data_IF_455425886297
#
_entry.id   IF_455425886297
#
_cell.length_a   1.000
_cell.length_b   1.000
_cell.length_c   1.000
_cell.angle_alpha   90.00
_cell.angle_beta   90.00
_cell.angle_gamma   90.00
#
_symmetry.space_group_name_H-M   'P 1'
#
loop_
_entity.id
_entity.type
_entity.pdbx_description
1 polymer ?
#
# COMPACT_ATOMS: atom_id res chain seq x y z
N UNK A 1 7.79 16.80 5.59
CA UNK A 1 7.20 15.68 5.69
C UNK A 1 8.01 14.41 5.63
N UNK A 2 8.32 13.61 6.56
CA UNK A 2 9.24 12.23 6.66
C UNK A 2 7.82 11.33 6.81
N UNK A 3 7.70 10.17 5.66
CA UNK A 3 7.10 8.67 6.23
C UNK A 3 8.10 7.89 6.37
N UNK A 4 7.48 6.80 7.17
CA UNK A 4 8.15 5.54 7.45
C UNK A 4 7.16 4.25 6.66
N UNK A 5 7.97 3.55 5.26
CA UNK A 5 7.35 2.79 4.99
C UNK A 5 7.89 1.46 5.05
N UNK A 6 7.25 0.43 5.60
CA UNK A 6 7.41 -1.18 5.60
C UNK A 6 7.15 -1.21 4.25
N UNK A 7 8.73 -2.13 3.86
CA UNK A 7 8.88 -2.20 2.43
C UNK A 7 9.61 -4.08 2.26
N UNK A 8 8.19 -4.69 2.07
CA UNK A 8 8.65 -6.26 1.62
C UNK A 8 9.40 -6.56 3.55
N UNK A 9 9.01 -5.60 4.44
CA UNK A 9 9.47 -6.22 5.90
C UNK A 9 11.10 -5.29 6.65
N UNK A 10 11.30 -4.68 5.31
CA UNK A 10 12.24 -3.31 5.31
C UNK A 10 12.03 -1.89 5.68
N UNK A 11 11.97 -1.33 7.09
CA UNK A 11 11.13 0.28 7.17
C UNK A 11 12.20 0.94 6.56
N UNK A 12 12.00 1.56 5.46
CA UNK A 12 12.45 2.70 4.74
C UNK A 12 11.84 3.88 5.32
N UNK A 13 12.80 4.89 5.58
CA UNK A 13 12.09 6.26 5.92
C UNK A 13 12.88 7.32 4.89
N UNK A 14 11.97 8.14 4.44
CA UNK A 14 11.90 8.99 3.12
C UNK A 14 10.89 10.03 3.04
N UNK A 15 11.83 11.06 2.65
CA UNK A 15 10.85 12.55 2.46
C UNK A 15 9.44 12.16 1.75
N UNK A 16 8.46 12.87 1.81
CA UNK A 16 7.26 12.86 1.06
C UNK A 16 7.40 13.51 -0.12
N UNK A 17 7.44 14.61 -0.07
CA UNK A 17 8.62 15.46 -1.49
C UNK A 17 9.54 14.65 -2.41
N UNK A 18 9.83 13.54 -2.17
CA UNK A 18 10.82 12.59 -2.76
C UNK A 18 10.15 11.86 -3.93
N UNK A 19 8.50 11.07 -2.81
CA UNK A 19 7.96 10.24 -3.25
C UNK A 19 6.81 10.73 -4.61
N UNK A 20 6.56 12.21 -4.33
CA UNK A 20 5.33 12.91 -4.79
C UNK A 20 6.37 14.24 -5.44
N UNK A 21 8.04 13.67 -6.24
CA UNK A 21 8.38 14.88 -6.57
C UNK A 21 7.71 14.65 -8.42
N UNK A 22 7.84 13.52 -9.01
CA UNK A 22 7.32 13.26 -10.62
C UNK A 22 5.91 13.60 -10.33
N UNK A 23 4.80 14.34 -10.61
CA UNK A 23 3.23 14.33 -11.06
C UNK A 23 2.83 13.51 -11.62
N UNK A 24 1.52 12.87 -11.41
CA UNK A 24 0.86 11.91 -12.33
C UNK A 24 1.32 10.48 -12.68
N UNK A 25 2.96 9.86 -11.62
CA UNK A 25 2.81 8.72 -11.20
C UNK A 25 2.06 7.88 -10.51
N UNK A 26 2.35 6.66 -10.44
CA UNK A 26 1.29 5.88 -9.44
C UNK A 26 2.14 5.66 -7.85
N UNK A 27 3.57 6.65 -8.39
CA UNK A 27 3.84 6.49 -6.96
C UNK A 27 3.59 8.02 -6.35
N UNK A 28 3.40 8.63 -7.09
CA UNK A 28 2.80 10.11 -6.07
C UNK A 28 1.21 9.83 -6.08
N UNK A 29 0.84 9.08 -6.58
CA UNK A 29 -0.67 8.57 -6.14
C UNK A 29 -1.21 8.20 -5.11
N UNK A 30 -0.10 7.13 -4.88
CA UNK A 30 0.07 6.57 -3.37
C UNK A 30 0.54 7.48 -2.16
N UNK A 31 1.03 8.65 -2.61
CA UNK A 31 1.99 9.29 -1.61
C UNK A 31 1.62 10.58 -1.24
N UNK A 32 0.77 10.92 -2.06
CA UNK A 32 -0.23 12.12 -2.30
C UNK A 32 -1.00 12.63 -0.87
N UNK A 33 -1.44 11.65 -0.42
CA UNK A 33 -2.71 11.40 0.85
C UNK A 33 -3.78 11.40 0.29
N UNK A 34 -4.10 11.34 -0.91
CA UNK A 34 -5.46 10.83 -1.53
C UNK A 34 -6.55 9.65 -1.24
N UNK A 35 -5.27 8.67 -1.10
CA UNK A 35 -5.72 7.00 -0.44
C UNK A 35 -5.09 6.58 0.67
N UNK A 36 -5.13 7.88 1.61
CA UNK A 36 -4.36 7.32 3.12
C UNK A 36 -5.25 6.61 3.97
N UNK A 37 -6.67 6.43 3.89
CA UNK A 37 -6.98 5.98 4.08
C UNK A 37 -7.87 4.63 4.04
N UNK A 38 -7.81 4.14 2.64
CA UNK A 38 -7.58 3.01 2.09
C UNK A 38 -6.49 1.73 2.05
N UNK A 39 -4.97 2.86 2.46
CA UNK A 39 -3.92 2.31 2.54
C UNK A 39 -3.76 1.72 4.30
N UNK A 40 -3.51 0.19 3.73
CA UNK A 40 -3.11 -0.41 5.37
C UNK A 40 -2.04 0.16 6.17
N UNK A 41 -1.85 0.14 7.65
CA UNK A 41 -0.40 0.07 8.30
C UNK A 41 -0.51 -0.81 9.02
N UNK A 42 1.08 -1.13 8.92
CA UNK A 42 1.35 -2.20 10.04
C UNK A 42 1.41 -1.97 11.30
N UNK A 43 1.89 -3.21 12.06
CA UNK A 43 1.09 -2.85 13.54
C UNK A 43 2.09 -1.50 14.34
N UNK A 44 3.61 -1.25 13.16
CA UNK A 44 4.08 0.02 13.57
C UNK A 44 3.50 1.49 13.24
N UNK A 45 2.46 1.42 12.57
CA UNK A 45 1.93 2.45 11.73
C UNK A 45 2.51 2.83 10.26
N UNK A 46 3.39 2.29 10.40
CA UNK A 46 3.88 2.11 8.98
C UNK A 46 3.40 1.78 7.63
N UNK A 47 3.36 2.53 6.51
CA UNK A 47 2.53 2.19 5.57
C UNK A 47 3.43 0.85 4.67
N UNK A 48 2.55 -0.55 4.26
CA UNK A 48 3.12 -1.49 3.93
C UNK A 48 2.88 -1.63 2.69
N UNK A 49 4.09 -1.50 1.79
CA UNK A 49 4.22 -1.96 0.69
C UNK A 49 4.87 -3.32 0.64
N UNK A 50 4.22 -4.55 -0.95
CA UNK A 50 4.29 -5.99 -0.58
C UNK A 50 5.31 -5.76 -1.97
N UNK A 51 6.05 -5.01 -1.86
CA UNK A 51 7.72 -4.68 -3.13
C UNK A 51 8.79 -5.48 -2.67
N UNK A 52 9.78 -5.28 -3.27
CA UNK A 52 11.05 -5.67 -3.09
C UNK A 52 11.50 -4.64 -2.83
N UNK A 53 12.52 -4.61 -1.56
CA UNK A 53 12.74 -3.74 -0.81
C UNK A 53 14.27 -3.11 -1.70
N UNK A 54 14.99 -3.96 -2.36
CA UNK A 54 15.97 -3.50 -3.07
C UNK A 54 15.52 -2.30 -3.87
N UNK A 55 14.78 -2.96 -5.20
CA UNK A 55 14.42 -1.90 -5.86
C UNK A 55 13.24 -1.15 -5.57
N UNK A 56 13.12 -1.18 -4.63
CA UNK A 56 12.56 -0.03 -4.22
C UNK A 56 13.21 1.22 -3.64
N UNK A 57 14.02 0.86 -3.33
CA UNK A 57 15.40 1.76 -2.54
C UNK A 57 15.71 2.75 -4.08
N UNK A 58 16.33 1.82 -5.02
CA UNK A 58 16.90 2.05 -5.80
C UNK A 58 15.65 3.19 -6.73
N UNK A 59 14.33 2.86 -6.39
CA UNK A 59 13.69 4.10 -7.14
C UNK A 59 14.11 5.29 -6.26
N UNK A 60 13.51 5.31 -5.15
CA UNK A 60 14.32 6.32 -4.03
C UNK A 60 15.62 7.11 -4.16
N UNK A 61 16.80 6.20 -4.07
CA UNK A 61 17.55 7.06 -5.11
C UNK A 61 17.89 7.52 -6.39
N UNK A 62 17.00 7.05 -7.36
CA UNK A 62 17.02 7.50 -8.65
C UNK A 62 16.32 8.92 -8.38
N UNK A 63 15.36 8.95 -7.54
CA UNK A 63 14.23 10.03 -7.52
C UNK A 63 15.03 11.43 -7.11
N UNK A 64 15.31 10.80 -5.98
CA UNK A 64 16.31 11.59 -5.28
C UNK A 64 17.52 12.28 -6.08
N UNK A 65 18.01 11.25 -6.85
CA UNK A 65 19.09 11.85 -7.70
C UNK A 65 18.54 13.07 -9.03
N UNK A 66 17.54 12.66 -9.16
CA UNK A 66 16.49 13.65 -10.25
C UNK A 66 16.49 14.77 -9.65
N UNK A 67 16.06 15.07 -8.31
CA UNK A 67 16.07 16.33 -7.70
C UNK A 67 16.85 16.89 -6.95
N UNK A 68 18.13 16.36 -6.93
CA UNK A 68 19.16 17.38 -6.72
C UNK A 68 19.73 17.10 -7.97
N UNK A 69 20.01 16.80 -8.95
CA UNK A 69 20.97 17.07 -10.05
C UNK A 69 20.42 18.51 -11.09
N UNK A 70 21.68 18.70 -11.22
CA UNK A 70 22.32 19.87 -12.42
C UNK A 70 21.88 19.05 -13.68
N UNK A 71 21.87 19.95 -14.58
CA UNK A 71 21.66 18.83 -16.18
C UNK A 71 23.00 18.35 -16.30
N UNK A 72 24.33 18.59 -15.51
CA UNK A 72 25.54 17.95 -16.19
C UNK A 72 26.00 16.79 -15.31
N UNK A 73 25.26 16.45 -14.07
CA UNK A 73 25.44 15.19 -13.60
C UNK A 73 24.81 14.23 -13.57
N UNK A 74 23.74 14.16 -14.98
CA UNK A 74 22.69 13.10 -14.80
C UNK A 74 23.14 11.77 -15.55
N UNK A 75 24.57 12.56 -16.04
CA UNK A 75 25.33 10.74 -16.94
C UNK A 75 26.36 10.03 -15.95
N UNK A 76 26.25 10.11 -14.49
CA UNK A 76 27.44 9.51 -13.88
C UNK A 76 27.07 8.81 -12.83
N UNK A 77 24.98 8.65 -12.48
CA UNK A 77 24.58 7.75 -11.48
C UNK A 77 24.24 6.53 -12.10
N UNK A 78 24.16 6.04 -13.26
CA UNK A 78 23.75 4.82 -14.31
C UNK A 78 24.85 3.71 -14.48
N UNK A 79 25.91 3.68 -13.80
CA UNK A 79 26.43 2.44 -13.56
C UNK A 79 25.74 1.58 -13.04
N UNK A 80 24.85 1.14 -13.10
CA UNK A 80 24.36 0.17 -12.31
C UNK A 80 24.47 -1.36 -13.74
N UNK A 81 25.62 -2.89 -13.24
CA UNK A 81 24.94 -3.49 -13.81
C UNK A 81 24.05 -4.06 -14.84
N UNK A 82 23.93 -4.64 -16.35
CA UNK A 82 22.94 -4.52 -16.93
C UNK A 82 21.61 -5.11 -16.44
N UNK A 83 21.98 -6.29 -15.55
CA UNK A 83 20.71 -6.86 -15.02
C UNK A 83 19.83 -5.94 -13.79
N UNK A 84 20.67 -5.15 -13.20
CA UNK A 84 20.11 -4.39 -12.49
C UNK A 84 19.67 -3.33 -13.02
N UNK A 85 19.73 -2.73 -14.13
CA UNK A 85 19.31 -1.77 -14.81
C UNK A 85 18.14 -1.99 -15.89
N UNK A 86 17.84 -3.55 -15.83
CA UNK A 86 16.41 -3.80 -16.32
C UNK A 86 15.54 -3.58 -15.36
N UNK A 87 16.15 -4.39 -14.02
CA UNK A 87 15.27 -4.56 -13.16
C UNK A 87 14.67 -2.99 -12.74
N UNK A 88 16.01 -1.97 -12.65
CA UNK A 88 15.19 -0.61 -12.28
C UNK A 88 14.32 -0.19 -13.27
N UNK A 89 14.18 -0.36 -14.60
CA UNK A 89 13.01 -0.08 -15.85
C UNK A 89 12.00 -0.79 -15.62
N UNK A 90 11.73 -2.16 -14.85
CA UNK A 90 10.51 -2.76 -14.71
C UNK A 90 10.16 -1.98 -13.63
N UNK A 91 10.30 -1.86 -12.43
CA UNK A 91 10.62 -0.83 -11.11
C UNK A 91 9.68 0.13 -11.77
N UNK A 92 10.22 1.21 -12.32
CA UNK A 92 10.27 1.91 -12.99
C UNK A 92 8.88 2.10 -13.44
N UNK A 93 8.90 1.18 -14.51
CA UNK A 93 7.29 1.06 -15.50
C UNK A 93 6.53 0.52 -14.50
N UNK A 94 6.63 -0.19 -13.32
CA UNK A 94 5.10 -0.62 -12.57
C UNK A 94 4.96 0.42 -11.39
N UNK A 95 5.78 1.36 -11.10
CA UNK A 95 5.79 2.88 -10.70
C UNK A 95 4.72 4.26 -11.74
N UNK A 96 4.80 3.30 -12.94
CA UNK A 96 4.73 4.46 -14.27
C UNK A 96 5.35 6.02 -13.82
N UNK A 97 6.78 5.82 -13.61
CA UNK A 97 7.79 7.00 -13.67
C UNK A 97 8.39 7.15 -14.67
N UNK A 98 8.21 7.76 -15.61
CA UNK A 98 8.77 8.24 -16.59
C UNK A 98 10.74 8.46 -16.66
N UNK A 99 11.36 7.79 -17.00
CA UNK A 99 12.66 8.21 -17.13
C UNK A 99 12.71 9.61 -18.63
N UNK A 100 13.43 10.97 -18.47
CA UNK A 100 13.02 11.58 -19.79
C UNK A 100 14.71 10.98 -20.46
N UNK A 101 14.50 10.10 -21.53
CA UNK A 101 15.89 9.75 -22.27
C UNK A 101 16.66 10.97 -22.25
N UNK A 102 17.66 11.65 -21.62
CA UNK A 102 18.45 12.36 -22.33
C UNK A 102 19.04 12.08 -23.77
N UNK A 103 18.60 12.93 -24.30
CA UNK A 103 18.92 14.05 -26.43
C UNK A 103 18.50 12.41 -26.56
N UNK A 104 17.64 12.41 -27.70
CA UNK A 104 17.30 12.35 -29.01
C UNK A 104 16.08 13.08 -29.61
N UNK A 105 16.20 14.33 -30.26
CA UNK A 105 15.05 14.23 -31.01
C UNK A 105 14.81 13.25 -32.06
N UNK A 106 13.65 13.41 -32.20
CA UNK A 106 13.15 13.35 -33.58
C UNK A 106 11.63 12.51 -33.05
N UNK A 107 10.66 13.27 -33.53
CA UNK A 107 9.75 13.20 -34.86
C UNK A 107 8.02 11.99 -33.85
N UNK A 108 7.55 12.35 -33.84
CA UNK A 108 5.97 12.17 -33.67
C UNK A 108 6.03 11.04 -35.43
N UNK A 109 5.57 10.38 -34.98
CA UNK A 109 4.82 9.26 -35.97
C UNK A 109 4.00 8.38 -35.34
N UNK A 110 2.57 8.09 -35.44
CA UNK A 110 1.70 6.92 -35.34
C UNK A 110 2.45 5.31 -35.47
N UNK A 111 2.41 4.35 -35.24
CA UNK A 111 2.28 2.97 -35.70
C UNK A 111 1.67 2.41 -34.63
N UNK A 112 0.50 1.65 -35.34
CA UNK A 112 -0.20 0.56 -34.97
C UNK A 112 0.97 -0.83 -34.47
N UNK A 113 0.80 -1.53 -33.38
CA UNK A 113 1.20 -2.93 -33.57
C UNK A 113 -0.15 -3.37 -33.21
N UNK A 114 -1.00 -4.15 -34.13
CA UNK A 114 -1.66 -5.14 -33.82
C UNK A 114 -1.27 -6.28 -33.36
N UNK A 115 -1.39 -7.33 -33.03
CA UNK A 115 -0.89 -8.79 -32.51
C UNK A 115 -0.40 -8.41 -31.96
N UNK A 116 -1.14 -9.42 -30.31
CA UNK A 116 -0.84 -9.95 -29.73
C UNK A 116 -2.13 -10.88 -29.27
N UNK A 117 -2.83 -11.48 -29.83
CA UNK A 117 -3.65 -12.33 -29.97
C UNK A 117 -3.64 -14.27 -29.75
N UNK A 118 -3.51 -14.83 -29.15
CA UNK A 118 -3.62 -16.42 -28.57
C UNK A 118 -2.90 -16.39 -27.75
N UNK A 119 -3.63 -17.45 -26.94
CA UNK A 119 -5.30 -17.98 -26.46
C UNK A 119 -4.64 -18.32 -25.52
N UNK A 120 -6.24 -18.13 -24.58
CA UNK A 120 -6.79 -19.40 -24.02
C UNK A 120 -8.39 -19.23 -23.35
N UNK A 121 -9.03 -20.91 -24.02
CA UNK A 121 -9.98 -21.42 -23.90
C UNK A 121 -11.38 -21.05 -24.15
N UNK A 122 -12.48 -21.93 -25.17
CA UNK A 122 -13.42 -21.71 -25.57
C UNK A 122 -14.04 -22.52 -24.22
N UNK A 123 -15.53 -21.80 -24.00
CA UNK A 123 -17.04 -22.61 -23.42
C UNK A 123 -18.27 -22.06 -24.04
N UNK A 124 -18.95 -22.64 -24.26
CA UNK A 124 -20.32 -22.21 -25.01
C UNK A 124 -20.85 -21.89 -24.12
N UNK A 125 -21.66 -20.71 -24.41
CA UNK A 125 -23.15 -20.43 -23.52
C UNK A 125 -23.74 -19.45 -24.61
N UNK A 126 -25.04 -19.89 -25.04
CA UNK A 126 -26.52 -19.81 -25.81
C UNK A 126 -26.78 -17.99 -25.95
N UNK A 127 -27.89 -17.77 -26.84
CA UNK A 127 -27.79 -16.22 -26.67
C UNK A 127 -29.13 -16.00 -26.05
N UNK A 128 -29.14 -15.22 -25.03
CA UNK A 128 -30.16 -14.33 -24.54
C UNK A 128 -30.83 -13.37 -24.82
N UNK A 129 -30.87 -12.70 -26.12
CA UNK A 129 -31.76 -11.35 -26.30
C UNK A 129 -32.70 -10.71 -25.12
N UNK A 130 -31.83 -9.73 -24.61
CA UNK A 130 -32.26 -8.88 -23.81
C UNK A 130 -32.10 -7.10 -24.51
N UNK A 131 -33.17 -6.89 -24.73
CA UNK A 131 -33.37 -5.54 -25.80
C UNK A 131 -32.90 -4.38 -24.84
N UNK A 132 -31.34 -3.75 -25.94
CA UNK A 132 -31.06 -2.86 -25.17
C UNK A 132 -31.87 -1.85 -24.38
N UNK A 133 -32.02 -1.11 -23.68
CA UNK A 133 -32.83 -0.29 -23.44
C UNK A 133 -32.14 1.49 -23.45
N UNK A 134 -31.67 1.98 -24.86
CA UNK A 134 -31.16 3.08 -24.73
C UNK A 134 -30.58 4.14 -23.36
N UNK A 135 -30.10 4.39 -22.65
CA UNK A 135 -30.22 5.48 -21.69
C UNK A 135 -31.07 7.05 -21.81
N UNK A 136 -31.57 7.76 -21.56
CA UNK A 136 -31.88 8.94 -22.00
C UNK A 136 -30.90 9.86 -21.59
N UNK A 137 -29.96 9.62 -21.67
CA UNK A 137 -28.24 10.15 -20.72
C UNK A 137 -28.03 11.05 -22.08
N UNK A 138 -27.87 12.19 -22.10
CA UNK A 138 -27.34 13.21 -22.97
C UNK A 138 -27.96 14.16 -23.97
N UNK A 139 -29.26 14.02 -24.77
CA UNK A 139 -29.82 14.65 -25.81
C UNK A 139 -29.33 16.00 -25.62
N UNK A 140 -28.73 16.98 -25.13
CA UNK A 140 -27.61 17.96 -25.21
C UNK A 140 -27.19 17.82 -25.93
N UNK A 141 -25.56 16.82 -25.93
CA UNK A 141 -24.54 16.67 -26.88
C UNK A 141 -25.08 16.73 -28.11
N UNK A 142 -26.16 16.60 -29.23
CA UNK A 142 -26.65 16.62 -30.45
C UNK A 142 -27.58 18.08 -30.90
N UNK A 143 -27.95 18.53 -29.70
CA UNK A 143 -28.91 19.98 -29.74
C UNK A 143 -28.18 20.90 -30.60
N UNK A 144 -28.43 21.65 -31.77
CA UNK A 144 -28.09 22.85 -32.48
C UNK A 144 -28.78 24.03 -31.87
N UNK A 145 -28.30 24.91 -31.94
CA UNK A 145 -29.09 26.06 -31.33
C UNK A 145 -29.54 27.27 -32.35
N UNK A 146 -30.00 26.75 -33.81
CA UNK A 146 -30.46 27.52 -34.88
C UNK A 146 -31.97 28.22 -34.80
N UNK A 147 -32.69 27.54 -33.58
CA UNK A 147 -33.60 27.93 -33.20
C UNK A 147 -33.20 29.35 -32.67
N UNK A 148 -32.22 29.88 -32.02
CA UNK A 148 -31.55 31.14 -31.12
C UNK A 148 -31.32 32.71 -31.75
N UNK A 149 -31.85 33.56 -31.77
CA UNK A 149 -31.04 34.66 -32.36
C UNK A 149 -29.64 34.52 -32.11
N UNK A 150 -28.90 35.11 -32.91
CA UNK A 150 -27.42 34.85 -33.08
C UNK A 150 -26.47 35.62 -32.09
N UNK A 151 -26.83 36.53 -31.56
CA UNK A 151 -26.71 37.08 -30.00
C UNK A 151 -26.38 35.76 -29.11
N UNK A 152 -27.64 35.35 -28.81
CA UNK A 152 -27.55 33.89 -28.07
C UNK A 152 -27.01 32.41 -28.63
N UNK A 153 -27.01 32.13 -29.64
CA UNK A 153 -26.71 31.20 -30.56
C UNK A 153 -25.02 30.90 -30.26
N UNK A 154 -24.18 32.20 -30.56
CA UNK A 154 -22.50 31.94 -30.22
C UNK A 154 -22.73 31.43 -28.88
N UNK A 155 -22.95 32.03 -27.89
CA UNK A 155 -22.70 31.82 -26.48
C UNK A 155 -23.06 30.62 -26.12
N UNK A 156 -24.11 29.97 -26.36
CA UNK A 156 -24.61 28.63 -25.74
C UNK A 156 -24.07 27.80 -27.35
N UNK A 157 -23.38 27.71 -27.81
CA UNK A 157 -22.76 27.06 -28.75
C UNK A 157 -20.90 26.86 -27.85
N UNK A 158 -21.08 27.62 -27.37
CA UNK A 158 -19.23 27.74 -27.16
C UNK A 158 -19.50 27.22 -25.83
N UNK A 159 -20.65 27.60 -24.97
CA UNK A 159 -20.67 26.47 -23.43
C UNK A 159 -20.42 25.55 -23.71
N UNK A 160 -21.90 24.79 -24.85
CA UNK A 160 -22.11 23.46 -25.25
C UNK A 160 -20.29 22.66 -25.36
N UNK A 161 -19.75 23.38 -25.98
CA UNK A 161 -18.54 23.01 -26.14
C UNK A 161 -17.82 23.01 -24.99
N UNK A 162 -17.63 23.95 -24.15
CA UNK A 162 -16.63 23.96 -23.03
C UNK A 162 -17.33 22.61 -21.89
N UNK A 163 -18.73 22.51 -22.14
CA UNK A 163 -19.02 21.46 -20.92
C UNK A 163 -18.72 19.92 -21.65
N UNK A 164 -18.97 19.99 -23.11
CA UNK A 164 -18.14 18.44 -23.86
C UNK A 164 -16.88 18.59 -23.41
N UNK A 165 -15.93 19.67 -23.64
CA UNK A 165 -14.64 19.08 -22.89
C UNK A 165 -14.19 18.91 -21.68
N UNK A 166 -15.21 19.76 -20.65
CA UNK A 166 -15.24 19.27 -18.94
C UNK A 166 -15.50 17.92 -18.86
N UNK A 167 -16.37 17.51 -19.81
CA UNK A 167 -17.22 16.02 -19.14
C UNK A 167 -16.41 15.32 -20.08
N UNK A 168 -15.63 15.26 -21.15
CA UNK A 168 -13.93 14.68 -21.23
C UNK A 168 -13.01 14.40 -20.22
N UNK A 169 -12.45 15.43 -20.11
CA UNK A 169 -11.82 15.34 -18.74
C UNK A 169 -12.41 15.10 -17.34
N UNK A 170 -13.17 15.34 -17.13
CA UNK A 170 -13.97 13.89 -16.02
C UNK A 170 -14.45 12.50 -16.25
N UNK A 171 -14.54 12.44 -17.41
CA UNK A 171 -14.17 10.74 -17.97
C UNK A 171 -13.18 10.65 -18.07
N UNK A 172 -11.40 11.21 -18.14
CA UNK A 172 -10.03 10.84 -18.45
C UNK A 172 -9.92 10.56 -17.03
N UNK A 173 -10.23 11.58 -15.63
CA UNK A 173 -10.16 11.88 -14.33
C UNK A 173 -10.29 10.51 -13.78
N UNK A 174 -11.76 10.45 -14.03
CA UNK A 174 -12.42 8.83 -13.37
C UNK A 174 -11.65 7.87 -13.83
N UNK A 175 -11.42 7.66 -14.84
CA UNK A 175 -10.59 6.57 -15.76
C UNK A 175 -9.22 6.28 -15.36
N UNK A 176 -8.71 7.98 -15.00
CA UNK A 176 -7.30 7.40 -14.01
C UNK A 176 -7.62 7.00 -12.89
N UNK A 177 -8.51 7.56 -11.88
CA UNK A 177 -8.35 7.06 -10.31
C UNK A 177 -9.08 6.10 -10.35
N UNK A 178 -10.08 5.33 -11.20
CA UNK A 178 -10.08 3.63 -10.99
C UNK A 178 -8.63 3.10 -11.41
N UNK A 179 -7.67 3.44 -11.93
CA UNK A 179 -6.42 2.84 -12.53
C UNK A 179 -5.53 3.05 -10.53
N UNK A 180 -5.81 4.08 -10.34
CA UNK A 180 -4.86 4.29 -9.18
C UNK A 180 -5.39 3.43 -8.10
N UNK A 181 -6.71 3.28 -8.21
CA UNK A 181 -7.24 2.43 -6.97
C UNK A 181 -7.17 0.67 -7.28
N UNK A 182 -6.85 0.46 -8.47
CA UNK A 182 -6.58 -0.73 -8.73
C UNK A 182 -5.27 -1.32 -8.28
N UNK A 183 -4.42 -0.32 -8.85
CA UNK A 183 -3.04 -0.05 -8.62
C UNK A 183 -2.38 -0.40 -6.61
N UNK A 184 -3.12 0.39 -6.11
CA UNK A 184 -3.54 0.40 -4.41
C UNK A 184 -3.65 -0.76 -4.07
N UNK A 185 -4.51 -1.32 -4.31
CA UNK A 185 -5.58 -2.49 -4.04
C UNK A 185 -4.18 -3.78 -4.18
N UNK A 186 -3.31 -3.84 -5.61
CA UNK A 186 -2.64 -4.64 -5.46
C UNK A 186 -1.27 -4.48 -5.11
N UNK A 187 -0.62 -2.92 -4.48
CA UNK A 187 0.68 -3.18 -4.09
C UNK A 187 0.14 -3.05 -2.63
N UNK A 188 -0.53 -2.28 -1.91
CA UNK A 188 -0.92 -2.04 -0.41
C UNK A 188 -2.14 -3.39 0.12
N UNK A 189 -1.65 -3.55 1.35
CA UNK A 189 -2.68 -4.39 1.94
C UNK A 189 -4.26 -3.29 2.22
N UNK A 190 -5.40 -4.76 2.16
CA UNK A 190 -6.36 -3.86 2.30
C UNK A 190 -7.15 -4.32 3.75
N UNK A 191 -6.14 -5.37 4.26
CA UNK A 191 -7.00 -5.47 5.60
C UNK A 191 -5.30 -6.20 6.53
N UNK A 192 -5.51 -6.00 7.86
CA UNK A 192 -4.21 -6.61 8.83
C UNK A 192 -4.32 -8.18 8.84
N UNK A 193 -5.14 -8.68 8.25
CA UNK A 193 -5.17 -10.39 8.25
C UNK A 193 -4.93 -10.51 6.59
N UNK A 194 -4.20 -9.43 5.57
CA UNK A 194 -4.07 -10.03 4.66
C UNK A 194 -1.87 -9.86 4.35
N UNK A 195 -1.47 -9.75 5.74
CA UNK A 195 -0.22 -9.73 5.74
C UNK A 195 0.24 -10.55 6.50
N UNK A 196 0.98 -11.20 6.17
CA UNK A 196 2.24 -12.28 6.99
C UNK A 196 3.69 -11.92 7.18
N UNK A 197 4.49 -11.71 8.24
CA UNK A 197 5.58 -11.74 8.78
C UNK A 197 6.34 -13.21 9.24
N UNK A 198 7.49 -12.88 8.35
CA UNK A 198 8.29 -14.09 8.55
C UNK A 198 9.34 -13.80 9.13
N UNK A 199 9.93 -14.40 10.01
CA UNK A 199 12.05 -14.38 10.69
C UNK A 199 12.57 -15.00 10.10
N UNK A 200 12.76 -15.29 9.11
CA UNK A 200 14.21 -15.90 8.28
C UNK A 200 15.66 -16.05 8.90
N UNK A 201 16.16 -16.69 9.65
CA UNK A 201 16.78 -16.64 10.59
C UNK A 201 17.52 -15.25 11.45
N UNK A 202 16.56 -14.94 11.71
CA UNK A 202 16.54 -13.17 11.85
C UNK A 202 16.74 -11.81 10.83
N UNK A 203 16.15 -12.95 9.30
CA UNK A 203 16.02 -11.10 8.48
C UNK A 203 14.58 -11.12 8.72
N UNK A 204 14.05 -10.60 8.89
CA UNK A 204 12.32 -10.22 9.11
C UNK A 204 12.11 -10.00 7.49
N UNK A 205 10.93 -10.38 6.98
CA UNK A 205 10.10 -10.34 6.06
C UNK A 205 9.05 -10.34 5.77
N UNK A 206 8.15 -9.46 5.12
CA UNK A 206 6.67 -8.82 5.19
C UNK A 206 6.39 -9.15 3.90
N UNK A 207 4.79 -10.00 3.77
CA UNK A 207 4.42 -10.53 2.29
C UNK A 207 3.26 -10.32 2.56
N UNK A 208 2.25 -10.06 1.71
CA UNK A 208 0.88 -9.94 1.37
C UNK A 208 0.85 -11.78 1.59
N UNK A 209 -0.68 -12.25 2.05
CA UNK A 209 -0.75 -13.62 1.96
C UNK A 209 -1.41 -13.72 0.44
N UNK A 210 -2.01 -12.84 0.24
CA UNK A 210 -2.21 -12.95 -1.71
C UNK A 210 -0.83 -13.21 -2.33
N UNK A 211 -0.41 -12.94 -2.27
CA UNK A 211 1.19 -13.31 -2.70
C UNK A 211 1.80 -14.40 -2.57
N UNK A 212 1.39 -14.69 -1.78
CA UNK A 212 1.77 -16.27 -0.98
C UNK A 212 0.94 -17.19 -1.75
N UNK A 213 -0.09 -16.62 -1.98
CA UNK A 213 -1.58 -17.69 -2.41
C UNK A 213 -1.46 -17.69 -4.30
N UNK A 214 -0.73 -16.69 -4.81
CA UNK A 214 0.10 -16.73 -6.48
C UNK A 214 -0.49 -18.08 -6.94
N UNK A 215 0.56 -18.74 -6.30
CA UNK A 215 -0.27 -20.19 -6.76
C UNK A 215 -0.37 -21.32 -5.57
N UNK A 216 -2.22 -21.53 -5.71
CA UNK A 216 -3.20 -21.86 -4.79
C UNK A 216 -2.43 -23.64 -4.51
N UNK A 217 -2.21 -24.08 -5.40
CA UNK A 217 -1.70 -25.55 -5.62
C UNK A 217 -0.62 -25.73 -4.81
N UNK A 218 0.20 -24.59 -4.60
CA UNK A 218 1.69 -25.00 -4.31
C UNK A 218 1.28 -25.47 -2.82
N UNK A 219 2.25 -26.16 -1.71
CA UNK A 219 2.37 -26.13 -0.51
C UNK A 219 2.51 -24.53 0.11
N UNK A 220 3.08 -24.08 -0.33
CA UNK A 220 2.56 -22.59 0.24
C UNK A 220 1.49 -21.57 0.46
N UNK A 221 0.85 -21.75 -0.98
CA UNK A 221 -0.25 -21.13 -1.36
C UNK A 221 -1.30 -22.10 -0.17
N UNK A 222 -1.49 -23.62 -0.38
CA UNK A 222 -2.19 -24.51 0.88
C UNK A 222 -1.65 -24.07 2.32
N UNK A 223 -1.03 -23.10 2.78
CA UNK A 223 -0.39 -23.32 4.06
C UNK A 223 -1.30 -22.09 4.36
N UNK A 224 -1.14 -20.90 3.24
CA UNK A 224 -2.06 -19.67 3.58
C UNK A 224 -3.67 -19.70 2.89
N UNK A 225 -4.14 -20.84 2.82
CA UNK A 225 -5.72 -21.01 2.17
C UNK A 225 -6.56 -20.51 3.28
N UNK A 226 -7.76 -20.64 2.91
CA UNK A 226 -9.06 -19.51 3.67
C UNK A 226 -9.25 -20.12 4.97
N UNK A 227 -9.19 -21.93 4.59
CA UNK A 227 -9.77 -23.12 5.11
C UNK A 227 -8.63 -23.79 6.23
N UNK A 228 -7.26 -23.41 6.06
CA UNK A 228 -6.00 -23.65 6.41
C UNK A 228 -5.53 -22.80 7.62
N UNK A 229 -5.80 -21.64 7.24
CA UNK A 229 -5.17 -20.23 7.97
C UNK A 229 -6.54 -19.22 8.32
N UNK A 230 -7.29 -20.30 9.31
CA UNK A 230 -8.38 -19.43 10.35
C UNK A 230 -7.57 -18.49 10.92
N UNK A 231 -7.42 -17.18 10.89
CA UNK A 231 -6.30 -16.14 11.16
C UNK A 231 -5.92 -16.62 12.74
N UNK A 232 -4.27 -16.31 12.14
CA UNK A 232 -3.46 -16.72 12.97
C UNK A 232 -3.74 -16.47 14.15
N UNK A 233 -4.53 -16.69 15.21
CA UNK A 233 -4.85 -16.53 16.69
C UNK A 233 -5.32 -17.95 17.30
N UNK A 234 -4.62 -18.73 16.69
CA UNK A 234 -4.24 -19.91 17.74
C UNK A 234 -4.24 -19.86 19.27
N UNK A 235 -5.38 -20.19 20.13
CA UNK A 235 -5.54 -20.42 21.38
C UNK A 235 -4.67 -19.60 22.20
N UNK A 236 -4.06 -18.58 21.76
CA UNK A 236 -3.35 -17.41 22.96
C UNK A 236 -4.87 -16.60 22.74
N UNK A 237 -5.67 -16.57 23.92
CA UNK A 237 -7.22 -15.53 23.76
C UNK A 237 -6.25 -14.08 23.36
N UNK A 238 -6.88 -13.76 22.54
CA UNK A 238 -6.74 -12.40 21.79
C UNK A 238 -6.81 -11.19 23.04
N UNK A 239 -5.56 -10.23 22.48
CA UNK A 239 -5.43 -9.06 23.85
C UNK A 239 -6.53 -8.70 24.30
N UNK A 240 -7.51 -8.31 23.31
CA UNK A 240 -9.16 -7.97 23.41
C UNK A 240 -9.85 -9.00 24.54
N UNK A 241 -9.65 -10.31 24.52
CA UNK A 241 -10.50 -11.30 25.62
C UNK A 241 -9.01 -11.40 26.98
N UNK A 242 -8.50 -10.84 27.35
CA UNK A 242 -7.61 -11.03 28.14
C UNK A 242 -8.65 -10.36 29.63
N UNK A 243 -8.94 -11.12 30.63
CA UNK A 243 -8.89 -10.75 32.06
C UNK A 243 -8.18 -10.02 32.08
N UNK A 244 -8.78 -9.01 33.34
CA UNK A 244 -7.58 -8.19 34.18
C UNK A 244 -6.45 -9.10 34.90
N UNK A 245 -6.63 -10.60 35.53
CA UNK A 245 -5.65 -11.45 35.96
C UNK A 245 -4.50 -11.50 35.51
N UNK A 246 -4.63 -11.87 33.74
CA UNK A 246 -4.10 -12.39 32.71
C UNK A 246 -2.95 -10.29 32.50
N UNK A 247 -3.64 -9.63 32.46
CA UNK A 247 -2.96 -8.32 32.05
C UNK A 247 -2.05 -8.01 33.22
N UNK A 248 -2.41 -8.83 34.51
CA UNK A 248 -1.63 -8.00 35.46
C UNK A 248 -0.57 -9.20 35.80
N UNK A 249 -0.81 -10.05 35.41
CA UNK A 249 0.42 -11.22 34.86
C UNK A 249 1.41 -10.80 34.20
N UNK A 250 0.91 -10.07 32.87
CA UNK A 250 1.66 -10.04 32.10
C UNK A 250 2.39 -8.48 32.65
N UNK A 251 1.60 -7.51 32.97
CA UNK A 251 2.93 -6.52 33.80
C UNK A 251 4.00 -7.05 34.71
N UNK A 252 3.61 -7.90 35.74
CA UNK A 252 4.47 -8.87 36.57
C UNK A 252 6.18 -9.26 35.81
N UNK A 253 5.69 -9.74 34.25
CA UNK A 253 6.98 -10.34 33.80
C UNK A 253 7.24 -9.23 32.85
N UNK A 254 6.67 -7.94 32.73
CA UNK A 254 7.82 -6.84 32.27
C UNK A 254 8.98 -6.62 33.19
N UNK A 255 9.96 -6.93 33.22
CA UNK A 255 11.54 -6.36 33.43
C UNK A 255 11.47 -5.45 33.95
N UNK A 256 10.85 -4.10 33.36
CA UNK A 256 11.14 -2.44 33.39
C UNK A 256 10.16 -1.82 34.40
N UNK A 257 9.07 -2.77 34.83
CA UNK A 257 7.35 -1.87 35.07
C UNK A 257 7.88 -1.94 37.20
N UNK A 258 7.88 -0.66 37.62
CA UNK A 258 7.62 -0.69 39.07
C UNK A 258 6.48 -1.61 39.30
N UNK A 259 6.53 -2.17 40.64
CA UNK A 259 5.43 -3.09 40.56
C UNK A 259 3.73 -2.00 41.71
N UNK A 260 4.84 -0.89 41.57
CA UNK A 260 3.50 0.08 42.55
C UNK A 260 2.73 -0.31 41.47
N UNK A 261 2.97 0.19 40.09
CA UNK A 261 2.19 0.08 39.01
C UNK A 261 1.43 -1.22 38.94
N UNK A 262 1.87 -1.84 39.10
CA UNK A 262 1.08 -3.07 38.94
C UNK A 262 -0.42 -3.60 39.75
N UNK A 263 0.00 -2.77 40.66
CA UNK A 263 -1.20 -2.85 42.07
C UNK A 263 -2.05 -1.82 41.61
N UNK A 264 -1.52 -1.04 40.89
CA UNK A 264 -2.72 0.39 40.22
C UNK A 264 -3.65 -0.24 39.24
N UNK A 265 -3.13 -1.19 38.60
CA UNK A 265 -3.70 -2.07 37.08
C UNK A 265 -5.05 -3.18 38.27
N UNK A 266 -4.16 -3.45 39.29
CA UNK A 266 -5.27 -4.51 40.24
C UNK A 266 -6.45 -3.70 40.75
N UNK A 267 -6.10 -2.64 41.80
CA UNK A 267 -7.08 -1.91 42.12
C UNK A 267 -8.07 -1.44 41.09
N UNK A 268 -7.78 -1.22 39.49
CA UNK A 268 -8.99 -0.31 38.96
C UNK A 268 -9.26 -1.47 37.69
N UNK A 269 -8.85 -3.07 38.16
CA UNK A 269 -9.17 -3.86 37.25
C UNK A 269 -9.01 -4.10 35.48
N UNK A 270 -8.49 -3.65 35.31
CA UNK A 270 -7.71 -2.82 33.80
C UNK A 270 -7.94 -4.20 32.90
N UNK A 271 -8.60 -4.38 31.93
CA UNK A 271 -8.92 -5.77 31.05
C UNK A 271 -8.10 -5.66 30.20
N UNK A 272 -7.67 -6.23 28.58
CA UNK A 272 -7.20 -6.09 27.79
C UNK A 272 -7.58 -5.56 26.80
N UNK A 273 -9.02 -4.97 26.26
CA UNK A 273 -9.26 -4.17 25.24
C UNK A 273 -9.16 -3.11 26.26
N UNK A 274 -9.04 -2.43 27.79
CA UNK A 274 -8.59 -1.69 28.18
C UNK A 274 -7.45 -1.15 28.30
N UNK A 275 -6.25 -2.01 28.16
CA UNK A 275 -5.05 -2.42 28.09
C UNK A 275 -4.62 -1.79 26.80
N UNK A 276 -5.10 -1.96 25.84
CA UNK A 276 -5.27 -1.69 23.95
C UNK A 276 -5.60 -0.33 24.24
N UNK A 277 -6.42 0.01 24.70
CA UNK A 277 -7.11 2.20 24.72
C UNK A 277 -6.25 3.16 25.53
N UNK A 278 -5.26 2.65 26.30
CA UNK A 278 -4.94 3.97 27.27
C UNK A 278 -3.67 4.66 26.64
N UNK A 279 -4.16 5.27 26.94
CA UNK A 279 -3.35 6.49 26.64
C UNK A 279 -2.00 7.14 27.47
N UNK A 280 -1.40 7.85 26.91
CA UNK A 280 -0.26 9.05 28.06
C UNK A 280 -1.82 9.73 29.32
N UNK A 281 -2.40 10.44 28.97
CA UNK A 281 -3.46 10.45 29.92
C UNK A 281 -4.21 9.85 30.75
N UNK A 282 -4.84 8.89 30.11
CA UNK A 282 -5.13 7.79 30.89
C UNK A 282 -4.58 7.25 32.23
N UNK A 283 -3.35 7.25 31.41
CA UNK A 283 -2.26 6.63 32.65
C UNK A 283 -1.77 7.58 33.78
N UNK A 284 -2.06 8.96 33.20
CA UNK A 284 -1.89 9.77 34.56
C UNK A 284 -3.33 9.79 35.52
N UNK A 285 -4.39 9.77 35.20
CA UNK A 285 -5.38 9.60 35.47
C UNK A 285 -5.63 8.24 36.35
N UNK A 286 -4.88 7.82 36.52
CA UNK A 286 -4.81 5.92 37.01
C UNK A 286 -3.73 6.17 38.01
N UNK A 287 -2.92 7.26 37.95
CA UNK A 287 -2.19 7.91 38.77
C UNK A 287 -0.38 7.54 38.93
N UNK A 288 0.10 7.27 37.50
CA UNK A 288 1.11 6.93 37.00
C UNK A 288 1.40 7.99 36.53
N UNK A 289 1.90 9.38 37.58
CA UNK A 289 2.57 10.85 37.33
C UNK A 289 4.51 10.41 36.96
N UNK A 290 5.05 8.93 36.76
CA UNK A 290 6.40 9.21 36.73
C UNK A 290 6.63 9.52 35.43
N UNK A 291 6.98 10.22 34.58
CA UNK A 291 7.17 10.65 32.89
C UNK A 291 7.98 9.34 32.54
N UNK A 292 9.47 8.71 33.15
CA UNK A 292 9.71 7.23 32.56
C UNK A 292 8.99 6.33 32.69
N UNK A 293 8.22 6.02 33.95
CA UNK A 293 7.39 4.74 33.77
C UNK A 293 6.47 5.08 33.10
N UNK A 294 6.03 6.59 32.46
CA UNK A 294 4.72 6.45 31.42
C UNK A 294 5.39 6.05 30.27
N UNK A 295 6.14 6.64 29.79
CA UNK A 295 7.18 6.22 28.73
C UNK A 295 6.90 4.47 28.65
N UNK A 296 7.83 3.57 29.47
CA UNK A 296 7.74 2.37 29.98
C UNK A 296 6.64 1.48 29.80
N UNK A 297 5.92 1.96 30.19
CA UNK A 297 4.20 1.21 29.91
C UNK A 297 3.72 1.42 28.76
N UNK A 298 3.54 2.58 28.07
CA UNK A 298 3.47 3.12 26.57
C UNK A 298 4.51 2.10 25.74
N UNK A 299 5.43 2.20 25.91
CA UNK A 299 6.51 0.95 25.13
C UNK A 299 6.22 -0.24 25.54
N UNK A 300 5.85 -0.68 26.26
CA UNK A 300 5.63 -2.30 26.52
C UNK A 300 3.88 -2.51 26.08
N UNK A 301 2.77 -1.62 26.35
CA UNK A 301 1.49 -1.78 25.72
C UNK A 301 1.99 -1.73 24.14
N UNK A 302 2.48 -1.04 23.17
CA UNK A 302 3.21 -1.25 21.79
C UNK A 302 3.63 -2.36 22.03
N UNK A 303 4.85 -2.79 22.34
CA UNK A 303 5.28 -4.55 21.78
C UNK A 303 4.30 -5.21 22.54
N UNK A 304 3.47 -4.98 23.13
CA UNK A 304 2.64 -6.18 22.90
C UNK A 304 1.08 -6.50 21.93
N UNK A 305 0.76 -5.04 21.72
CA UNK A 305 0.29 -5.27 20.25
C UNK A 305 1.05 -5.72 19.51
N UNK A 306 1.91 -5.28 19.21
CA UNK A 306 3.16 -5.30 18.09
C UNK A 306 3.46 -7.33 18.40
N UNK A 307 3.50 -7.78 19.33
CA UNK A 307 3.30 -9.11 19.37
C UNK A 307 2.35 -10.18 19.04
N UNK A 308 1.09 -9.60 19.40
CA UNK A 308 -0.60 -9.86 18.98
C UNK A 308 -0.44 -10.12 17.87
N UNK A 309 -0.27 -8.84 16.97
CA UNK A 309 -0.25 -8.39 15.50
C UNK A 309 0.42 -8.97 14.51
N UNK A 310 1.64 -9.38 14.87
CA UNK A 310 3.15 -9.26 14.14
C UNK A 310 3.55 -10.69 14.96
N UNK A 311 3.08 -12.03 15.17
CA UNK A 311 4.21 -13.20 15.78
C UNK A 311 4.64 -14.09 13.93
N UNK A 312 5.83 -13.33 14.07
CA UNK A 312 6.76 -14.11 12.86
C UNK A 312 6.32 -15.39 12.71
N UNK A 313 6.06 -15.69 11.30
CA UNK A 313 6.37 -17.09 10.91
C UNK A 313 8.15 -17.65 10.76
N UNK A 314 8.61 -18.49 12.00
CA UNK A 314 9.97 -18.95 11.89
C UNK A 314 9.90 -19.66 10.67
N UNK A 315 11.12 -19.37 10.18
CA UNK A 315 11.51 -20.29 8.53
C UNK A 315 13.34 -20.34 8.72
N UNK A 316 13.12 -21.55 8.84
CA UNK A 316 14.80 -22.08 9.02
C UNK A 316 15.60 -22.62 7.52
N UNK A 317 15.20 -21.53 6.76
CA UNK A 317 15.92 -21.50 5.51
C UNK A 317 17.12 -20.24 5.63
N UNK A 318 18.09 -20.65 4.39
CA UNK A 318 18.97 -19.50 4.03
C UNK A 318 17.46 -18.00 3.93
N UNK A 319 18.12 -16.87 4.07
CA UNK A 319 17.40 -15.55 4.04
C UNK A 319 17.39 -14.92 2.61
N UNK A 320 18.49 -15.37 1.78
CA UNK A 320 18.31 -14.75 0.37
C UNK A 320 17.64 -15.60 -0.44
N UNK A 321 17.68 -16.92 -0.39
CA UNK A 321 16.89 -18.18 -1.20
C UNK A 321 15.46 -17.53 -0.74
N UNK A 322 14.73 -17.98 -0.03
CA UNK A 322 13.54 -17.02 0.59
C UNK A 322 13.31 -15.76 -0.03
N UNK A 323 13.64 -15.24 0.25
CA UNK A 323 13.75 -13.63 -0.24
C UNK A 323 13.59 -14.09 -1.51
N UNK A 324 14.37 -14.51 -2.18
CA UNK A 324 14.36 -14.63 -4.25
C UNK A 324 12.80 -15.04 -4.54
N UNK A 325 12.46 -16.36 -3.99
CA UNK A 325 11.04 -17.22 -3.81
C UNK A 325 10.21 -15.47 -3.82
N UNK A 326 10.01 -14.87 -2.45
CA UNK A 326 8.85 -14.02 -2.52
C UNK A 326 8.95 -12.68 -3.37
N UNK A 327 9.91 -12.73 -3.70
CA UNK A 327 10.04 -11.23 -4.83
C UNK A 327 9.47 -12.06 -6.47
N UNK A 328 9.90 -13.35 -6.67
CA UNK A 328 9.37 -13.88 -7.61
C UNK A 328 7.75 -14.12 -7.30
N UNK A 329 7.34 -13.97 -6.34
CA UNK A 329 5.76 -13.97 -5.98
C UNK A 329 5.02 -12.73 -6.14
N UNK A 330 5.87 -11.80 -5.83
CA UNK A 330 5.35 -10.66 -6.18
C UNK A 330 5.44 -9.51 -7.08
N UNK A 331 5.72 -10.34 -8.28
CA UNK A 331 5.69 -10.13 -9.89
C UNK A 331 4.34 -9.96 -10.28
#
# INVERSE_FOLDING_TARGET
DLIQINVGGRVITVRRGTLTYQKGTMLEALFSGRWDKEIYRDGFGHIFLDVNPEHFQRIIDNLSALKHSSEEEKSQYLHTDKELQLILDRALTYFEIEQTPSSTKISSTAVMNKDLQQSFMNYPQAPLQTQEVVPEEEIWETMTFDEFPSILENPLSQEQKSLKTAKEELQRSKRNLEKEKGFIHRVCAQSPNDIVNFDVRGAMMTVKRSTLRAFKDSQLGRQFDDAMWPGQHGDTPSIEKWSHVQVIDWLKHQAEIPGEVTKLFEETKVNGLELLALGCDDLKELGVHKPGTLALIIRAIKNLKLKSQNCPIFIDHDPYCFGEILDQLRL
#
